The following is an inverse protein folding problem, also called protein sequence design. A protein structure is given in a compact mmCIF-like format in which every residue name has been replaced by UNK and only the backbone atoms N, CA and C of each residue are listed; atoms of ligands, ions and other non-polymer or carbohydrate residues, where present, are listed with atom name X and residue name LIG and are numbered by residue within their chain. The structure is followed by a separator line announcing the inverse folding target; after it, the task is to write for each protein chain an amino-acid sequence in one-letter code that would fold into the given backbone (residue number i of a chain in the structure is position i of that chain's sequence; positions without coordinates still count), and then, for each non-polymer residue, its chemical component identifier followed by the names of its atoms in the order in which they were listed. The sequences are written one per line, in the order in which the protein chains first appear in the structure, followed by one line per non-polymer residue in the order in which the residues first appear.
data_IF_162790361240
#
_entry.id   IF_162790361240
#
_cell.length_a   1.000
_cell.length_b   1.000
_cell.length_c   1.000
_cell.angle_alpha   90.00
_cell.angle_beta   90.00
_cell.angle_gamma   90.00
#
_symmetry.space_group_name_H-M   'P 1'
#
loop_
_entity.id
_entity.type
_entity.pdbx_description
1 polymer ?
#
# COMPACT_ATOMS: atom_id res chain seq x y z
N UNK A 1 -5.52 3.22 -8.60
CA UNK A 1 -6.85 2.76 -7.86
C UNK A 1 -6.89 1.45 -8.01
N UNK A 2 -7.18 0.67 -7.03
CA UNK A 2 -7.45 -0.17 -7.02
C UNK A 2 -8.80 -1.04 -7.62
N UNK A 3 -8.37 -2.17 -7.96
CA UNK A 3 -10.23 -1.88 -8.92
C UNK A 3 -11.12 -3.16 -8.29
N UNK A 4 -10.63 -3.95 -7.86
CA UNK A 4 -10.74 -4.87 -7.18
C UNK A 4 -11.18 -4.76 -5.25
N UNK A 5 -12.49 -5.11 -5.03
CA UNK A 5 -12.56 -4.49 -3.71
C UNK A 5 -11.92 -5.51 -2.66
N UNK A 6 -11.36 -6.59 -2.71
CA UNK A 6 -10.51 -7.44 -1.79
C UNK A 6 -9.76 -8.58 -3.06
N UNK A 7 -8.51 -8.73 -2.60
CA UNK A 7 -8.24 -9.84 -3.30
C UNK A 7 -6.60 -10.72 -2.74
N UNK A 8 -6.36 -11.98 -3.20
CA UNK A 8 -5.52 -12.81 -2.33
C UNK A 8 -3.90 -12.29 -3.35
N UNK A 9 -2.83 -12.06 -2.88
CA UNK A 9 -1.72 -12.26 -3.82
C UNK A 9 -0.84 -13.31 -2.94
N UNK A 10 -0.04 -13.68 -4.05
CA UNK A 10 0.21 -15.11 -3.73
C UNK A 10 1.76 -15.28 -4.75
N UNK A 11 3.02 -15.39 -4.32
CA UNK A 11 4.26 -15.29 -4.87
C UNK A 11 5.17 -15.16 -3.72
N UNK A 12 6.18 -16.36 -4.55
CA UNK A 12 7.61 -16.06 -3.10
C UNK A 12 8.23 -14.70 -3.45
N UNK A 13 8.43 -14.44 -2.42
CA UNK A 13 9.13 -13.42 -1.91
C UNK A 13 10.63 -13.45 -1.89
N UNK A 14 11.93 -13.69 -2.59
CA UNK A 14 13.15 -13.51 -2.15
C UNK A 14 13.78 -12.10 -2.58
N UNK A 15 15.73 -12.30 -2.81
CA UNK A 15 16.24 -10.77 -2.99
C UNK A 15 16.47 -10.52 -4.12
N UNK A 16 16.03 -9.09 -4.62
CA UNK A 16 16.15 -9.58 -6.21
C UNK A 16 17.37 -9.48 -6.85
N UNK A 17 17.65 -10.06 -8.13
CA UNK A 17 18.86 -10.43 -8.12
C UNK A 17 19.56 -9.22 -9.09
N UNK A 18 18.48 -8.32 -9.63
CA UNK A 18 19.43 -6.88 -9.97
C UNK A 18 19.56 -6.00 -9.47
N UNK A 19 18.72 -5.73 -7.86
CA UNK A 19 19.20 -4.90 -7.18
C UNK A 19 18.95 -5.76 -5.99
N UNK A 20 20.15 -5.82 -5.21
CA UNK A 20 20.15 -6.19 -3.36
C UNK A 20 19.61 -5.78 -2.25
N UNK A 21 19.30 -4.42 -3.00
CA UNK A 21 18.32 -3.43 -1.59
C UNK A 21 17.30 -3.80 -1.88
N UNK A 22 16.42 -4.62 -2.95
CA UNK A 22 14.86 -4.78 -2.92
C UNK A 22 14.67 -5.92 -2.69
N UNK A 23 13.32 -6.29 -2.43
CA UNK A 23 12.98 -7.96 -2.78
C UNK A 23 11.79 -7.80 -3.86
N UNK A 24 11.90 -8.81 -4.36
CA UNK A 24 10.95 -9.07 -5.45
C UNK A 24 10.26 -10.35 -5.43
N UNK A 25 9.45 -10.29 -6.40
CA UNK A 25 8.24 -12.06 -6.68
C UNK A 25 8.96 -13.04 -7.33
N UNK A 26 8.92 -14.08 -7.38
CA UNK A 26 9.35 -15.16 -8.08
C UNK A 26 8.18 -16.34 -8.28
N UNK A 27 7.50 -15.57 -9.43
CA UNK A 27 5.93 -15.96 -9.57
C UNK A 27 5.94 -17.92 -9.79
N UNK A 28 7.76 -18.50 -10.18
CA UNK A 28 7.72 -19.90 -10.66
C UNK A 28 8.20 -20.28 -9.12
N UNK A 29 8.85 -19.86 -8.08
CA UNK A 29 9.06 -20.20 -6.96
C UNK A 29 10.90 -20.66 -6.73
N UNK A 30 11.21 -20.04 -7.65
CA UNK A 30 12.99 -20.36 -8.46
C UNK A 30 13.77 -19.74 -7.09
N UNK A 31 13.12 -18.30 -6.37
CA UNK A 31 13.52 -17.82 -5.44
C UNK A 31 12.81 -17.45 -4.34
N UNK A 32 13.45 -17.36 -3.14
CA UNK A 32 13.22 -16.82 -1.81
C UNK A 32 12.10 -17.79 -1.69
N UNK A 33 10.95 -17.48 -0.86
CA UNK A 33 10.04 -18.08 0.33
C UNK A 33 8.41 -17.70 -0.09
N UNK A 34 8.10 -19.04 0.47
CA UNK A 34 6.85 -18.72 -0.13
C UNK A 34 5.61 -17.24 0.65
N UNK A 35 4.26 -16.51 -0.18
CA UNK A 35 4.03 -15.34 0.96
C UNK A 35 2.89 -15.14 0.25
N UNK A 36 2.18 -14.91 1.11
CA UNK A 36 0.32 -14.63 0.80
C UNK A 36 0.07 -13.42 1.68
N UNK A 37 -0.70 -12.24 0.81
CA UNK A 37 -1.20 -10.93 1.44
C UNK A 37 -2.87 -11.51 0.79
N UNK A 38 -3.45 -11.31 1.54
CA UNK A 38 -4.62 -11.08 1.65
C UNK A 38 -5.26 -8.94 1.28
N UNK A 39 -6.39 -8.43 0.82
CA UNK A 39 -6.31 -7.20 0.32
C UNK A 39 -7.87 -6.97 0.53
N UNK A 40 -8.04 -6.10 1.37
CA UNK A 40 -9.68 -5.11 1.08
C UNK A 40 -9.69 -3.63 0.91
N UNK A 41 -10.30 -3.46 -0.03
CA UNK A 41 -10.46 -2.08 -0.07
C UNK A 41 -11.16 -1.28 0.92
N UNK A 42 -10.75 -0.20 1.91
CA UNK A 42 -11.09 0.40 2.67
C UNK A 42 -11.78 1.40 2.13
N UNK A 43 -11.02 2.57 1.19
CA UNK A 43 -11.68 4.37 0.39
C UNK A 43 -11.13 4.03 -0.57
N UNK A 44 -11.69 4.35 -1.83
CA UNK A 44 -11.16 5.04 -3.25
C UNK A 44 -10.87 6.68 -3.34
N UNK A 45 -9.96 7.11 -3.58
CA UNK A 45 -9.71 8.43 -3.49
C UNK A 45 -9.90 8.94 -5.58
N UNK A 46 -10.14 8.10 -6.32
CA UNK A 46 -9.78 8.40 -7.45
C UNK A 46 -8.33 7.64 -7.78
N UNK A 47 -7.15 8.00 -7.87
CA UNK A 47 -6.00 7.40 -8.15
C UNK A 47 -5.23 6.87 -6.96
N UNK A 48 -5.96 6.92 -5.87
CA UNK A 48 -5.16 6.43 -4.99
C UNK A 48 -6.12 5.22 -3.60
N UNK A 49 -6.25 4.57 -3.08
CA UNK A 49 -6.68 4.21 -2.24
C UNK A 49 -6.22 3.31 -1.40
N UNK A 50 -6.90 3.51 -0.39
CA UNK A 50 -6.48 2.81 1.26
C UNK A 50 -7.15 1.77 1.16
N UNK A 51 -6.31 0.40 1.55
CA UNK A 51 -6.37 -0.78 1.67
C UNK A 51 -6.03 -1.31 3.04
N UNK A 52 -7.09 -2.45 3.89
CA UNK A 52 -6.09 -3.23 4.69
C UNK A 52 -5.51 -4.76 4.29
N UNK A 53 -4.47 -5.10 4.75
CA UNK A 53 -4.40 -6.21 4.53
C UNK A 53 -4.02 -7.15 5.49
N UNK A 54 -3.76 -8.25 5.25
CA UNK A 54 -4.16 -9.49 6.38
C UNK A 54 -2.85 -10.71 6.10
N UNK A 55 -1.85 -10.91 6.61
CA UNK A 55 -0.90 -11.57 6.41
C UNK A 55 -1.04 -13.03 7.09
N UNK A 56 -0.80 -14.18 5.53
CA UNK A 56 -0.63 -15.34 6.35
C UNK A 56 1.26 -15.80 6.49
N UNK A 57 2.18 -14.73 6.16
CA UNK A 57 3.39 -14.88 5.93
C UNK A 57 3.64 -13.77 6.59
N UNK A 58 5.25 -13.18 7.17
CA UNK A 58 5.87 -11.92 7.20
C UNK A 58 7.07 -12.28 6.58
N UNK A 59 6.92 -12.12 5.37
CA UNK A 59 8.38 -12.07 4.82
C UNK A 59 8.98 -10.44 4.52
N UNK A 60 10.02 -10.23 4.59
CA UNK A 60 10.48 -9.21 4.65
C UNK A 60 10.07 -8.06 3.41
N UNK A 61 9.66 -6.93 3.65
CA UNK A 61 9.37 -6.04 2.90
C UNK A 61 7.63 -6.61 2.07
N UNK A 62 7.13 -7.41 2.84
CA UNK A 62 6.17 -8.56 1.93
C UNK A 62 4.91 -7.62 1.24
N UNK A 63 4.29 -6.75 2.34
CA UNK A 63 3.03 -6.09 1.83
C UNK A 63 3.88 -4.80 0.43
N UNK A 64 4.74 -4.19 0.53
CA UNK A 64 5.18 -3.42 0.00
C UNK A 64 5.76 -3.84 -1.81
N UNK A 65 6.87 -5.10 -1.96
CA UNK A 65 6.43 -5.89 -2.26
C UNK A 65 5.47 -6.47 -3.47
N UNK A 66 4.41 -6.70 -2.89
CA UNK A 66 3.26 -7.84 -3.40
C UNK A 66 2.39 -6.76 -3.55
N UNK A 67 2.13 -5.50 -3.34
CA UNK A 67 1.50 -4.43 -3.78
C UNK A 67 2.20 -3.79 -4.98
N UNK A 68 3.79 -3.66 -5.09
CA UNK A 68 4.00 -3.29 -6.62
C UNK A 68 4.11 -4.55 -7.55
N UNK A 69 4.14 -5.55 -7.50
CA UNK A 69 3.93 -6.81 -7.92
C UNK A 69 2.47 -6.79 -8.57
N UNK A 70 1.17 -6.19 -8.00
CA UNK A 70 -0.02 -5.96 -8.24
C UNK A 70 -0.21 -4.95 -9.28
N UNK A 71 0.83 -3.78 -8.89
CA UNK A 71 0.70 -2.95 -10.00
C UNK A 71 0.39 -1.85 -9.10
N UNK A 72 0.66 -1.51 -7.84
CA UNK A 72 -0.35 -0.80 -7.00
C UNK A 72 1.17 -0.05 -6.13
N UNK A 73 1.96 0.11 -6.22
CA UNK A 73 3.12 0.27 -4.80
C UNK A 73 2.44 1.03 -4.00
N UNK A 74 3.00 1.11 -2.97
CA UNK A 74 2.75 2.39 -1.77
C UNK A 74 2.83 3.45 -1.66
N UNK A 75 1.86 3.83 -1.35
CA UNK A 75 2.16 6.07 -1.38
C UNK A 75 3.65 5.86 -0.65
N UNK A 76 4.32 7.18 -1.18
CA UNK A 76 5.29 7.53 -1.00
C UNK A 76 6.44 6.57 -0.85
N UNK A 77 6.44 5.43 -1.18
CA UNK A 77 7.52 4.43 -1.23
C UNK A 77 8.72 4.14 -2.29
N UNK A 78 9.57 5.14 -1.89
CA UNK A 78 10.59 5.45 -2.86
C UNK A 78 11.54 4.23 -2.91
N UNK A 79 11.80 3.06 -2.31
CA UNK A 79 12.09 2.27 -2.72
C UNK A 79 11.74 1.00 -3.68
N UNK A 80 9.85 1.23 -3.40
CA UNK A 80 9.44 0.64 -4.56
C UNK A 80 8.37 1.41 -5.37
N UNK A 81 9.30 2.24 -5.91
CA UNK A 81 9.03 3.17 -6.80
C UNK A 81 7.06 4.01 -6.60
N UNK A 82 6.89 4.10 -5.36
CA UNK A 82 5.54 5.27 -5.15
C UNK A 82 5.72 6.32 -4.68
N UNK A 83 7.28 6.77 -4.65
CA UNK A 83 7.25 8.28 -5.19
C UNK A 83 7.27 9.44 -5.39
N UNK A 84 6.28 8.81 -6.66
CA UNK A 84 5.68 9.76 -7.80
C UNK A 84 4.59 9.28 -8.22
N UNK A 85 3.98 10.79 -9.07
CA UNK A 85 2.47 10.60 -9.87
C UNK A 85 2.69 8.97 -10.86
N UNK A 86 2.07 7.67 -10.57
CA UNK A 86 2.17 6.76 -11.51
C UNK A 86 0.64 6.75 -12.62
N UNK A 87 -0.28 7.58 -11.74
CA UNK A 87 -1.56 7.38 -12.01
C UNK A 87 -1.95 9.04 -12.42
N UNK A 88 -2.33 9.49 -13.49
CA UNK A 88 -3.52 10.97 -13.14
C UNK A 88 -2.71 11.78 -14.11
N UNK A 89 -2.65 13.21 -13.66
CA UNK A 89 -2.83 14.25 -14.42
C UNK A 89 -1.29 14.95 -13.82
N UNK A 90 -0.23 14.86 -14.44
CA UNK A 90 1.07 15.83 -14.16
C UNK A 90 0.81 17.57 -14.36
N UNK A 91 -0.35 17.74 -14.55
CA UNK A 91 -0.33 19.59 -14.45
C UNK A 91 -0.40 20.26 -13.10
N UNK A 92 -0.19 21.17 -13.34
CA UNK A 92 0.37 21.89 -11.63
C UNK A 92 -0.20 21.53 -10.83
N UNK A 93 -1.64 21.98 -10.39
CA UNK A 93 -2.12 21.75 -9.32
C UNK A 93 -2.47 20.16 -8.89
N UNK A 94 -2.63 19.33 -9.44
CA UNK A 94 -2.43 18.12 -8.86
C UNK A 94 -1.38 17.68 -8.59
N UNK A 95 -0.17 18.02 -9.45
CA UNK A 95 1.65 17.72 -8.62
C UNK A 95 1.48 18.30 -7.83
N UNK A 96 1.28 19.87 -7.25
CA UNK A 96 1.08 20.53 -5.86
C UNK A 96 0.81 19.97 -4.93
N UNK A 97 -0.36 19.53 -5.16
CA UNK A 97 -1.13 18.32 -4.00
C UNK A 97 -0.77 17.05 -4.00
N UNK A 98 -0.07 16.60 -4.81
CA UNK A 98 0.81 15.31 -4.30
C UNK A 98 1.99 15.72 -3.74
N UNK A 99 2.56 16.73 -3.93
CA UNK A 99 3.92 16.82 -2.99
C UNK A 99 3.78 17.41 -1.91
N UNK A 100 2.57 17.90 -1.68
CA UNK A 100 2.30 18.58 -0.53
C UNK A 100 2.01 17.59 0.43
N UNK A 101 1.35 16.26 -0.26
CA UNK A 101 1.29 14.71 0.60
C UNK A 101 1.69 14.05 1.13
N UNK A 102 3.17 14.15 0.09
CA UNK A 102 4.55 13.52 -0.04
C UNK A 102 5.25 13.76 1.55
N UNK A 103 5.10 15.57 1.67
CA UNK A 103 5.55 16.23 2.70
C UNK A 103 5.03 15.56 4.11
N UNK A 104 3.44 15.95 3.88
CA UNK A 104 2.87 15.36 4.97
C UNK A 104 2.91 13.84 5.48
N UNK A 105 3.49 13.04 5.22
CA UNK A 105 3.71 11.44 5.23
C UNK A 105 4.98 11.61 4.63
N UNK A 106 6.44 11.96 4.49
CA UNK A 106 7.45 11.95 4.28
C UNK A 106 7.95 10.57 4.09
N UNK A 107 7.32 9.18 4.14
CA UNK A 107 7.85 7.52 4.11
C UNK A 107 6.92 6.92 3.66
N UNK A 108 6.61 5.63 3.16
CA UNK A 108 6.21 4.89 2.59
C UNK A 108 4.90 4.45 3.70
N UNK A 109 3.55 5.22 3.05
CA UNK A 109 2.45 4.82 4.09
C UNK A 109 1.67 3.41 4.46
N UNK A 110 2.40 3.07 5.36
CA UNK A 110 2.10 1.73 6.00
C UNK A 110 2.58 1.62 7.71
N UNK A 111 1.16 1.22 7.87
CA UNK A 111 1.01 1.15 9.41
C UNK A 111 0.39 -0.40 9.88
N UNK A 112 0.85 -0.70 10.74
CA UNK A 112 0.77 -2.19 11.53
C UNK A 112 -0.35 -1.86 12.38
N UNK A 113 -1.81 -2.12 11.63
CA UNK A 113 -3.12 -1.91 12.77
C UNK A 113 -3.19 -2.82 13.81
N UNK A 114 -2.75 -4.05 13.42
CA UNK A 114 -2.94 -4.52 14.77
C UNK A 114 -1.71 -5.94 14.71
N UNK A 115 -1.75 -6.64 15.96
CA UNK A 115 -0.94 -7.30 16.21
C UNK A 115 -1.75 -8.93 16.98
N UNK A 116 -1.48 -9.92 16.78
CA UNK A 116 -1.80 -11.30 17.54
C UNK A 116 -1.06 -12.50 17.63
N UNK A 117 -1.37 -12.65 19.06
CA UNK A 117 0.02 -14.17 18.97
C UNK A 117 -0.47 -14.56 19.96
N UNK A 118 0.32 -16.15 20.12
CA UNK A 118 -0.09 -16.81 20.85
C UNK A 118 1.06 -17.14 22.45
N UNK A 119 0.82 -16.71 23.30
CA UNK A 119 2.39 -16.11 24.05
C UNK A 119 3.17 -17.96 24.50
N UNK A 120 4.21 -18.05 24.52
CA UNK A 120 4.73 -19.45 24.04
C UNK A 120 4.64 -19.98 25.45
N UNK A 121 4.67 -19.67 26.54
CA UNK A 121 4.38 -20.24 27.73
C UNK A 121 3.31 -20.91 28.29
N UNK A 122 2.53 -19.82 28.06
CA UNK A 122 1.58 -19.93 28.93
C UNK A 122 -0.25 -20.21 28.12
N UNK A 123 0.17 -20.10 26.85
CA UNK A 123 -0.90 -20.78 25.61
C UNK A 123 -1.81 -19.49 25.66
N UNK A 124 -1.63 -18.46 26.38
CA UNK A 124 -2.87 -17.30 25.99
C UNK A 124 -2.79 -16.78 24.53
N UNK A 125 -3.90 -16.27 23.99
CA UNK A 125 -4.05 -15.22 23.20
C UNK A 125 -3.94 -14.05 23.65
N UNK A 126 -3.15 -13.05 22.82
CA UNK A 126 -3.08 -11.81 22.86
C UNK A 126 -3.24 -10.72 21.30
N UNK A 127 -4.05 -9.89 21.66
CA UNK A 127 -4.40 -9.00 20.31
C UNK A 127 -4.05 -7.21 20.57
N UNK A 128 -3.54 -7.00 19.96
CA UNK A 128 -3.21 -5.69 20.15
C UNK A 128 -3.61 -4.55 18.84
N UNK A 129 -4.49 -3.94 19.12
CA UNK A 129 -4.61 -2.84 18.44
C UNK A 129 -3.96 -1.40 18.18
N UNK A 130 -3.87 -0.53 16.98
CA UNK A 130 -2.82 0.44 17.26
C UNK A 130 -3.70 1.62 16.37
N UNK A 131 -4.42 2.74 16.63
CA UNK A 131 -4.32 4.08 15.47
C UNK A 131 -3.74 4.36 14.63
N UNK A 132 -4.46 4.56 14.09
CA UNK A 132 -3.42 5.29 12.28
C UNK A 132 -2.69 6.57 12.72
N UNK A 133 -1.41 6.50 12.35
CA UNK A 133 -0.62 7.47 12.45
C UNK A 133 -0.93 9.01 11.95
N UNK A 134 -0.58 9.67 12.76
CA UNK A 134 -1.38 10.91 12.31
C UNK A 134 -0.67 11.53 10.69
N UNK A 135 0.24 11.25 11.00
CA UNK A 135 1.03 11.67 9.08
C UNK A 135 0.31 10.84 7.69
N UNK A 136 -0.15 9.75 8.13
CA UNK A 136 -1.33 9.00 7.36
C UNK A 136 -2.62 9.73 7.22
N UNK A 137 -3.26 9.77 8.66
CA UNK A 137 -4.79 10.91 8.71
C UNK A 137 -4.66 12.06 8.03
N UNK A 138 -3.71 13.13 7.88
CA UNK A 138 -3.30 14.34 7.41
C UNK A 138 -3.36 13.76 5.70
N UNK A 139 -3.01 12.63 5.45
CA UNK A 139 -2.67 12.52 3.53
C UNK A 139 -4.08 12.35 3.45
N UNK A 140 -4.98 11.20 4.19
CA UNK A 140 -6.36 10.84 4.25
C UNK A 140 -6.94 11.77 3.92
N UNK A 141 -7.18 13.02 4.70
CA UNK A 141 -7.76 14.24 4.66
C UNK A 141 -7.61 14.71 4.05
N UNK A 142 -6.62 15.37 3.11
CA UNK A 142 -6.21 16.29 2.53
C UNK A 142 -6.88 15.50 0.75
N UNK A 143 -6.75 13.95 0.68
CA UNK A 143 -7.51 13.23 -0.78
C UNK A 143 -8.80 13.66 -0.32
N UNK A 144 -9.32 13.25 0.79
CA UNK A 144 -10.75 12.99 0.72
C UNK A 144 -11.18 14.38 0.32
N UNK A 145 -10.64 15.86 1.03
CA UNK A 145 -11.18 17.22 0.88
C UNK A 145 -10.67 17.15 -1.09
N UNK A 146 -9.68 17.16 -1.29
CA UNK A 146 -9.47 16.91 -2.70
C UNK A 146 -10.20 16.18 -3.68
N UNK A 147 -10.97 15.56 -3.44
CA UNK A 147 -11.80 14.30 -4.25
C UNK A 147 -13.43 15.08 -4.17
N UNK A 148 -13.48 15.65 -3.40
CA UNK A 148 -14.91 15.80 -2.53
C UNK A 148 -14.76 18.06 -3.54
N UNK A 149 -13.80 18.22 -3.38
CA UNK A 149 -13.82 19.85 -4.45
C UNK A 149 -13.62 19.29 -5.64
N UNK A 150 -13.56 18.39 -6.27
CA UNK A 150 -13.66 18.23 -7.78
C UNK A 150 -14.72 17.10 -8.04
N UNK A 151 -15.91 17.82 -8.36
CA UNK A 151 -17.01 17.46 -9.28
C UNK A 151 -16.79 16.31 -9.87
N UNK A 152 -17.10 15.00 -10.20
CA UNK A 152 -16.86 14.11 -11.23
C UNK A 152 -16.82 14.67 -12.63
N UNK A 153 -16.09 14.68 -13.14
CA UNK A 153 -16.35 15.00 -15.13
C UNK A 153 -17.14 13.57 -15.41
N UNK A 154 -18.15 13.49 -15.41
CA UNK A 154 -18.52 12.58 -16.24
C UNK A 154 -17.67 12.39 -17.74
N UNK A 155 -16.94 11.41 -17.32
CA UNK A 155 -16.50 10.70 -18.19
C UNK A 155 -17.94 10.67 -19.45
N UNK A 156 -17.50 11.79 -20.61
CA UNK A 156 -18.04 11.52 -21.97
C UNK A 156 -17.62 10.03 -22.69
N UNK A 157 -18.82 9.64 -22.16
CA UNK A 157 -18.80 8.41 -23.68
C UNK A 157 -18.57 8.90 -25.15
N UNK A 158 -17.24 8.93 -25.90
CA UNK A 158 -18.35 8.65 -27.10
C UNK A 158 -17.02 7.49 -27.81
#
# INVERSE_FOLDING_TARGET
NVKEDEGTITGHIGRSLSDRLQMAVFEDGSEGKHAVTHYKVLQRFGYVTVVSCKLETGRTHQIRVHMKYLGHPLFNDERYGGDKILKGTTFTKYKQFIINCFKACPRHALHAKSLGFTHPKTGEQHRYESVLPEDMQEVIRKFDSYTSAVEPHKDEEE
#
